data_IF_686261131958
#
_entry.id   IF_686261131958
#
_cell.length_a   1.000
_cell.length_b   1.000
_cell.length_c   1.000
_cell.angle_alpha   90.00
_cell.angle_beta   90.00
_cell.angle_gamma   90.00
#
_symmetry.space_group_name_H-M   'P 1'
#
loop_
_entity.id
_entity.type
_entity.pdbx_description
1 polymer ?
#
# COMPACT_ATOMS: atom_id res chain seq x y z
N UNK A 1 94.79 -17.40 -45.48
CA UNK A 1 93.95 -17.83 -44.02
C UNK A 1 93.38 -16.67 -43.53
N UNK A 2 93.20 -15.06 -44.11
CA UNK A 2 92.42 -14.38 -43.68
C UNK A 2 91.25 -14.32 -43.93
N UNK A 3 91.34 -15.14 -45.09
CA UNK A 3 89.52 -14.91 -46.11
C UNK A 3 88.60 -15.65 -45.37
N UNK A 4 88.81 -16.72 -44.81
CA UNK A 4 88.37 -18.39 -44.49
C UNK A 4 87.90 -17.70 -42.93
N UNK A 5 88.81 -17.34 -41.97
CA UNK A 5 88.30 -16.76 -40.62
C UNK A 5 86.76 -15.71 -40.71
N UNK A 6 87.19 -14.89 -41.48
CA UNK A 6 85.88 -13.70 -41.81
C UNK A 6 84.69 -14.02 -42.11
N UNK A 7 84.89 -15.34 -43.54
CA UNK A 7 84.07 -15.89 -43.69
C UNK A 7 83.30 -16.74 -42.71
N UNK A 8 83.84 -17.72 -41.98
CA UNK A 8 83.35 -18.15 -40.49
C UNK A 8 82.54 -17.71 -39.65
N UNK A 9 83.15 -16.44 -39.28
CA UNK A 9 82.52 -15.23 -38.47
C UNK A 9 81.48 -14.57 -38.55
N UNK A 10 81.21 -14.35 -40.37
CA UNK A 10 79.98 -13.76 -40.59
C UNK A 10 78.79 -15.20 -40.43
N UNK A 11 79.42 -16.33 -41.20
CA UNK A 11 78.37 -17.16 -40.61
C UNK A 11 77.90 -17.14 -39.20
N UNK A 12 78.64 -17.48 -38.73
CA UNK A 12 78.19 -17.40 -37.11
C UNK A 12 77.22 -16.16 -36.31
N UNK A 13 77.62 -15.08 -36.76
CA UNK A 13 76.89 -14.30 -36.81
C UNK A 13 75.30 -13.72 -37.26
N UNK A 14 75.65 -14.68 -38.25
CA UNK A 14 74.41 -14.59 -38.81
C UNK A 14 73.46 -15.94 -38.22
N UNK A 15 73.96 -16.94 -37.99
CA UNK A 15 73.31 -17.96 -37.41
C UNK A 15 72.64 -17.20 -35.60
N UNK A 16 73.28 -16.38 -35.07
CA UNK A 16 73.12 -15.61 -33.91
C UNK A 16 72.01 -14.87 -34.20
N UNK A 17 71.92 -13.74 -34.97
CA UNK A 17 70.96 -13.43 -35.49
C UNK A 17 69.45 -13.68 -35.91
N UNK A 18 69.63 -15.33 -36.58
CA UNK A 18 68.57 -15.83 -36.77
C UNK A 18 68.25 -16.69 -35.90
N UNK A 19 68.62 -16.87 -34.71
CA UNK A 19 67.94 -17.56 -33.58
C UNK A 19 67.88 -16.58 -32.70
N UNK A 20 68.34 -15.59 -32.85
CA UNK A 20 67.40 -14.22 -31.65
C UNK A 20 65.93 -13.97 -32.62
N UNK A 21 66.09 -14.10 -33.67
CA UNK A 21 64.53 -13.73 -34.52
C UNK A 21 63.79 -14.87 -34.20
N UNK A 22 64.23 -16.28 -34.67
CA UNK A 22 63.39 -17.07 -34.05
C UNK A 22 62.77 -17.58 -32.18
N UNK A 23 63.85 -16.58 -31.38
CA UNK A 23 63.62 -16.44 -30.09
C UNK A 23 62.35 -15.17 -29.74
N UNK A 24 62.46 -14.54 -31.06
CA UNK A 24 61.11 -13.03 -30.66
C UNK A 24 60.13 -13.59 -31.52
N UNK A 25 59.79 -14.87 -32.21
CA UNK A 25 58.95 -14.98 -32.72
C UNK A 25 58.05 -16.53 -31.52
N UNK A 26 59.03 -16.84 -30.88
CA UNK A 26 58.44 -18.42 -29.60
C UNK A 26 58.09 -16.90 -28.59
N UNK A 27 58.68 -16.36 -28.66
CA UNK A 27 57.93 -14.86 -27.26
C UNK A 27 57.07 -14.86 -27.68
N UNK A 28 56.86 -13.96 -28.71
CA UNK A 28 55.45 -13.60 -28.94
C UNK A 28 54.20 -14.79 -29.72
N UNK A 29 54.46 -15.55 -29.93
CA UNK A 29 53.67 -16.91 -29.64
C UNK A 29 53.54 -17.59 -28.27
N UNK A 30 53.94 -17.66 -27.24
CA UNK A 30 53.63 -17.96 -25.90
C UNK A 30 52.90 -16.58 -24.96
N UNK A 31 53.14 -15.24 -25.91
CA UNK A 31 52.15 -14.42 -25.41
C UNK A 31 50.77 -14.16 -26.16
N UNK A 32 50.47 -14.53 -27.09
CA UNK A 32 49.70 -14.95 -27.79
C UNK A 32 48.62 -16.26 -26.95
N UNK A 33 49.40 -17.36 -26.70
CA UNK A 33 48.93 -17.86 -25.99
C UNK A 33 48.71 -17.97 -25.10
N UNK A 34 49.23 -17.22 -23.72
CA UNK A 34 48.68 -16.90 -22.83
C UNK A 34 47.71 -16.12 -22.71
N UNK A 35 47.57 -15.03 -23.32
CA UNK A 35 46.22 -13.60 -23.31
C UNK A 35 45.01 -14.81 -24.01
N UNK A 36 45.21 -15.85 -24.85
CA UNK A 36 44.39 -16.57 -25.40
C UNK A 36 43.41 -17.67 -23.96
N UNK A 37 44.45 -17.98 -23.29
CA UNK A 37 44.28 -19.40 -22.21
C UNK A 37 43.85 -18.23 -21.42
N UNK A 38 44.43 -17.27 -20.68
CA UNK A 38 43.68 -15.74 -19.81
C UNK A 38 42.11 -15.61 -20.00
N UNK A 39 41.71 -15.30 -21.63
CA UNK A 39 40.42 -15.13 -21.95
C UNK A 39 39.29 -16.29 -21.65
N UNK A 40 40.04 -17.54 -22.13
CA UNK A 40 39.46 -18.33 -21.91
C UNK A 40 39.05 -18.90 -20.72
N UNK A 41 39.83 -18.50 -19.80
CA UNK A 41 39.72 -18.69 -18.07
C UNK A 41 38.91 -17.79 -17.61
N UNK A 42 38.79 -16.73 -18.01
CA UNK A 42 37.82 -15.56 -18.31
C UNK A 42 36.48 -15.84 -18.37
N UNK A 43 36.13 -16.06 -19.94
CA UNK A 43 34.66 -16.65 -19.99
C UNK A 43 34.26 -17.83 -19.75
N UNK A 44 35.07 -18.88 -19.62
CA UNK A 44 35.00 -19.67 -18.62
C UNK A 44 34.10 -19.79 -17.58
N UNK A 45 34.79 -18.49 -16.33
CA UNK A 45 34.12 -17.76 -15.11
C UNK A 45 33.17 -17.43 -15.79
N UNK A 46 32.90 -16.29 -16.50
CA UNK A 46 31.34 -15.80 -16.85
C UNK A 46 30.47 -16.64 -16.77
N UNK A 47 31.11 -18.04 -17.63
CA UNK A 47 29.60 -18.33 -18.32
C UNK A 47 29.28 -19.16 -16.78
N UNK A 48 30.45 -20.14 -15.80
CA UNK A 48 29.71 -20.29 -14.98
C UNK A 48 29.48 -19.64 -13.53
N UNK A 49 29.50 -18.36 -13.64
CA UNK A 49 28.75 -17.59 -12.83
C UNK A 49 27.32 -17.00 -13.07
N UNK A 50 27.20 -17.42 -14.73
CA UNK A 50 25.79 -16.64 -15.17
C UNK A 50 24.94 -17.75 -15.23
N UNK A 51 25.31 -18.96 -15.60
CA UNK A 51 24.75 -20.54 -15.37
C UNK A 51 24.32 -20.09 -13.85
N UNK A 52 25.33 -20.53 -12.80
CA UNK A 52 25.05 -20.40 -11.59
C UNK A 52 23.63 -19.32 -11.28
N UNK A 53 23.89 -18.14 -11.67
CA UNK A 53 22.56 -16.92 -11.53
C UNK A 53 21.35 -17.19 -11.70
N UNK A 54 21.42 -17.98 -13.32
CA UNK A 54 20.24 -18.96 -13.90
C UNK A 54 19.50 -19.60 -13.37
N UNK A 55 20.09 -20.70 -12.66
CA UNK A 55 19.85 -21.57 -11.82
C UNK A 55 18.87 -21.32 -10.36
N UNK A 56 19.30 -20.26 -9.79
CA UNK A 56 19.22 -19.61 -8.75
C UNK A 56 18.05 -18.53 -8.91
N UNK A 57 17.73 -18.45 -10.38
CA UNK A 57 16.00 -17.57 -10.73
C UNK A 57 15.52 -18.65 -11.00
N UNK A 58 15.58 -19.47 -11.32
CA UNK A 58 14.91 -20.48 -11.75
C UNK A 58 14.00 -21.31 -10.64
N UNK A 59 15.13 -21.90 -9.62
CA UNK A 59 14.82 -21.96 -8.37
C UNK A 59 13.85 -21.68 -7.33
N UNK A 60 13.92 -19.99 -7.58
CA UNK A 60 12.85 -18.74 -6.29
C UNK A 60 11.72 -18.97 -7.38
N UNK A 61 11.66 -18.84 -8.86
CA UNK A 61 10.53 -18.65 -9.83
C UNK A 61 9.94 -20.35 -9.34
N UNK A 62 10.55 -21.38 -9.22
CA UNK A 62 9.61 -22.34 -8.73
C UNK A 62 9.29 -22.43 -7.48
N UNK A 63 9.54 -22.20 -6.81
CA UNK A 63 9.44 -21.82 -5.28
C UNK A 63 8.31 -21.13 -4.77
N UNK A 64 8.21 -19.72 -6.05
CA UNK A 64 7.37 -18.88 -6.13
C UNK A 64 5.96 -19.39 -6.50
N UNK A 65 5.95 -19.66 -7.90
CA UNK A 65 4.84 -21.09 -8.28
C UNK A 65 4.53 -21.96 -8.01
N UNK A 66 5.14 -22.78 -6.64
CA UNK A 66 4.70 -23.74 -5.51
C UNK A 66 3.86 -23.14 -4.56
N UNK A 67 4.29 -22.30 -4.29
CA UNK A 67 3.39 -20.92 -3.17
C UNK A 67 2.42 -20.63 -4.00
N UNK A 68 2.18 -20.20 -4.88
CA UNK A 68 1.01 -19.56 -5.63
C UNK A 68 0.28 -20.73 -5.97
N UNK A 69 0.79 -21.75 -6.46
CA UNK A 69 0.18 -22.79 -6.41
C UNK A 69 -1.22 -23.66 -5.01
N UNK A 70 -0.51 -23.61 -4.19
CA UNK A 70 -0.70 -23.46 -3.04
C UNK A 70 -1.54 -22.34 -2.16
N UNK A 71 -1.59 -21.37 -2.80
CA UNK A 71 -2.43 -20.29 -2.35
C UNK A 71 -3.55 -20.30 -3.41
N UNK A 72 -3.51 -20.56 -4.48
CA UNK A 72 -4.66 -20.67 -5.04
C UNK A 72 -5.43 -22.01 -4.78
N UNK A 73 -5.34 -23.19 -4.04
CA UNK A 73 -5.38 -24.49 -4.19
C UNK A 73 -6.39 -24.56 -2.66
N UNK A 74 -5.79 -23.64 -1.77
CA UNK A 74 -6.35 -23.17 -0.47
C UNK A 74 -7.72 -22.20 -0.45
N UNK A 75 -7.40 -21.35 -1.81
CA UNK A 75 -8.61 -19.98 -1.75
C UNK A 75 -10.09 -21.15 -2.62
N UNK A 76 -9.24 -22.00 -3.37
CA UNK A 76 -10.24 -22.71 -4.43
C UNK A 76 -11.12 -23.72 -3.33
N UNK A 77 -10.37 -24.36 -2.74
CA UNK A 77 -11.07 -25.05 -1.25
C UNK A 77 -12.38 -24.35 -0.39
N UNK A 78 -11.67 -23.35 -0.26
CA UNK A 78 -12.85 -22.46 0.45
C UNK A 78 -14.19 -21.67 -0.16
N UNK A 79 -13.83 -21.46 -1.33
CA UNK A 79 -15.38 -21.03 -2.22
C UNK A 79 -16.60 -22.01 -1.99
N UNK A 80 -16.43 -23.11 -2.07
CA UNK A 80 -17.89 -23.61 -1.51
C UNK A 80 -18.25 -23.54 -0.18
N UNK A 81 -17.61 -23.22 0.97
CA UNK A 81 -18.01 -22.52 1.62
C UNK A 81 -18.66 -21.34 1.81
N UNK A 82 -17.89 -20.55 1.21
CA UNK A 82 -18.06 -18.99 1.00
C UNK A 82 -19.61 -18.72 -0.14
N UNK A 83 -19.50 -19.44 -0.69
CA UNK A 83 -21.24 -20.17 -1.78
C UNK A 83 -22.26 -20.37 -0.88
N UNK A 84 -21.89 -21.02 0.06
CA UNK A 84 -23.01 -21.71 0.84
C UNK A 84 -23.50 -20.96 1.84
N UNK A 85 -22.44 -20.01 2.48
CA UNK A 85 -22.64 -18.75 3.57
C UNK A 85 -23.51 -17.50 2.74
N UNK A 86 -23.04 -17.05 1.35
CA UNK A 86 -23.61 -16.27 0.96
C UNK A 86 -25.23 -16.76 0.45
N UNK A 87 -24.89 -17.87 0.06
CA UNK A 87 -26.60 -18.53 -0.27
C UNK A 87 -27.53 -18.50 0.61
N UNK A 88 -26.68 -18.96 2.07
CA UNK A 88 -28.02 -18.66 3.40
C UNK A 88 -27.85 -17.35 3.62
N UNK A 89 -26.98 -16.54 3.59
CA UNK A 89 -27.44 -15.02 3.71
C UNK A 89 -28.41 -14.23 3.14
N UNK A 90 -28.45 -14.66 1.87
CA UNK A 90 -29.17 -14.56 0.57
C UNK A 90 -30.85 -14.93 1.26
N UNK A 91 -30.50 -16.06 1.66
CA UNK A 91 -32.64 -16.28 1.62
C UNK A 91 -32.57 -15.99 3.11
N UNK A 92 -31.78 -16.03 4.39
CA UNK A 92 -32.14 -14.96 5.44
C UNK A 92 -32.44 -13.16 5.19
N UNK A 93 -31.99 -12.72 4.20
CA UNK A 93 -32.23 -11.29 3.97
C UNK A 93 -33.42 -11.21 3.30
N UNK A 94 -33.97 -12.32 2.23
CA UNK A 94 -35.26 -12.49 1.93
C UNK A 94 -36.26 -12.59 2.60
N UNK A 95 -35.91 -13.67 3.76
CA UNK A 95 -37.41 -14.04 4.77
C UNK A 95 -37.15 -12.75 5.47
N UNK A 96 -36.56 -11.72 5.93
CA UNK A 96 -36.17 -10.19 6.65
C UNK A 96 -37.28 -9.40 5.37
N UNK A 97 -36.49 -9.60 4.57
CA UNK A 97 -37.41 -8.12 3.01
C UNK A 97 -39.30 -9.06 3.39
N UNK A 98 -39.77 -10.05 3.56
CA UNK A 98 -40.86 -10.54 3.38
C UNK A 98 -40.97 -10.28 4.66
N UNK A 99 -40.78 -10.85 6.06
CA UNK A 99 -41.31 -10.03 7.25
C UNK A 99 -41.79 -8.50 7.28
N UNK A 100 -40.89 -7.80 6.33
CA UNK A 100 -40.92 -6.31 6.72
C UNK A 100 -42.00 -5.81 5.58
N UNK A 101 -42.35 -6.65 4.70
CA UNK A 101 -43.68 -6.50 3.32
C UNK A 101 -44.92 -6.85 4.54
N UNK A 102 -44.75 -7.98 5.27
CA UNK A 102 -45.81 -8.33 6.44
C UNK A 102 -46.26 -7.26 7.27
N UNK A 103 -45.09 -6.71 7.88
CA UNK A 103 -45.23 -5.53 8.85
C UNK A 103 -45.81 -4.82 8.66
N UNK A 104 -45.93 -3.69 6.98
CA UNK A 104 -46.20 -2.76 6.81
C UNK A 104 -47.47 -2.28 7.05
N UNK A 105 -48.32 -3.00 7.80
CA UNK A 105 -49.81 -2.80 8.42
C UNK A 105 -49.36 -1.34 9.88
N UNK A 106 -48.20 -1.24 10.22
CA UNK A 106 -48.21 0.06 11.52
C UNK A 106 -47.21 0.61 11.41
N UNK A 107 -47.13 2.05 11.82
CA UNK A 107 -46.32 3.20 11.35
C UNK A 107 -45.94 3.59 12.37
N UNK A 108 -44.56 3.14 12.82
CA UNK A 108 -43.53 4.22 12.80
C UNK A 108 -42.53 3.73 13.49
N UNK A 109 -41.28 3.13 12.45
CA UNK A 109 -40.44 2.26 12.46
C UNK A 109 -39.31 3.42 13.48
N UNK A 110 -38.92 2.65 14.72
CA UNK A 110 -37.57 2.83 14.71
C UNK A 110 -36.13 3.36 14.11
N UNK A 111 -35.24 4.59 14.43
CA UNK A 111 -34.05 5.09 14.04
C UNK A 111 -33.23 3.90 13.57
N UNK A 112 -32.86 3.13 14.38
CA UNK A 112 -31.86 1.54 13.66
C UNK A 112 -33.39 0.92 12.47
N UNK A 113 -34.31 0.58 12.81
CA UNK A 113 -34.67 -0.42 11.74
C UNK A 113 -35.27 0.36 10.30
N UNK A 114 -34.77 1.97 10.72
CA UNK A 114 -35.07 2.44 9.20
C UNK A 114 -34.04 2.38 8.58
N UNK A 115 -32.50 2.75 9.20
CA UNK A 115 -31.30 2.83 8.73
C UNK A 115 -31.12 0.80 8.40
N UNK A 116 -31.15 -0.02 9.01
CA UNK A 116 -31.66 -1.18 8.25
C UNK A 116 -32.69 -1.29 7.08
N UNK A 117 -33.55 -0.96 6.82
CA UNK A 117 -34.48 -0.65 5.82
C UNK A 117 -33.90 -0.39 4.64
N UNK A 118 -33.25 0.94 4.89
CA UNK A 118 -32.55 1.55 3.67
C UNK A 118 -31.81 0.64 2.87
N UNK A 119 -30.34 -0.02 3.75
CA UNK A 119 -29.49 -1.26 3.75
C UNK A 119 -29.84 -2.10 2.83
N UNK A 120 -31.17 -2.71 3.73
CA UNK A 120 -31.79 -3.55 2.92
C UNK A 120 -32.30 -3.85 1.52
N UNK A 121 -33.05 -2.95 1.72
CA UNK A 121 -33.23 -2.29 -0.57
C UNK A 121 -32.45 -2.00 -0.98
N UNK A 122 -30.91 -1.42 -0.44
CA UNK A 122 -29.67 -1.14 -1.10
C UNK A 122 -29.96 0.45 -1.75
N UNK A 123 -30.90 1.53 -0.97
CA UNK A 123 -31.40 2.90 -1.43
C UNK A 123 -30.11 3.71 -0.87
N UNK A 124 -29.49 3.96 -1.58
CA UNK A 124 -28.01 5.06 -1.23
C UNK A 124 -28.57 6.54 -1.12
N UNK A 125 -29.71 6.83 -1.93
CA UNK A 125 -30.26 7.94 -2.15
C UNK A 125 -30.86 8.14 -0.91
N UNK A 126 -31.97 7.45 -0.37
CA UNK A 126 -32.39 7.48 0.93
C UNK A 126 -32.05 7.16 2.17
N UNK A 127 -30.90 6.59 2.08
CA UNK A 127 -30.10 6.03 3.30
C UNK A 127 -29.25 7.69 3.96
N UNK A 128 -28.41 8.30 2.71
CA UNK A 128 -27.80 9.87 2.97
C UNK A 128 -28.50 10.82 3.01
N UNK A 129 -29.74 10.59 2.33
CA UNK A 129 -31.14 11.90 3.01
C UNK A 129 -31.21 11.90 4.60
N UNK A 130 -31.72 10.55 5.04
CA UNK A 130 -32.09 10.25 6.35
C UNK A 130 -30.74 10.42 7.20
N UNK A 131 -29.62 9.64 6.76
CA UNK A 131 -28.28 9.96 8.07
C UNK A 131 -28.41 12.01 8.10
N UNK A 132 -28.56 12.85 6.64
CA UNK A 132 -28.45 14.31 6.95
C UNK A 132 -29.25 14.49 7.90
N UNK A 133 -30.28 14.21 7.84
CA UNK A 133 -31.73 14.70 8.94
C UNK A 133 -31.71 13.83 9.83
N UNK A 134 -31.03 13.55 9.94
CA UNK A 134 -30.34 13.07 11.69
C UNK A 134 -28.62 13.23 12.53
N UNK A 135 -28.35 14.40 11.55
CA UNK A 135 -26.71 14.57 11.94
C UNK A 135 -27.06 15.00 13.60
N UNK A 136 -27.73 15.72 13.79
CA UNK A 136 -27.84 16.01 15.55
C UNK A 136 -27.05 15.27 16.07
N UNK A 137 -27.88 13.63 15.90
CA UNK A 137 -27.70 12.61 16.85
C UNK A 137 -26.19 11.73 16.38
N UNK A 138 -25.54 12.40 16.43
CA UNK A 138 -24.34 11.74 15.32
C UNK A 138 -23.68 10.64 15.98
N UNK A 139 -23.42 10.50 17.41
CA UNK A 139 -22.57 10.13 18.37
C UNK A 139 -23.44 8.45 18.22
N UNK A 140 -24.58 8.33 18.27
CA UNK A 140 -25.25 6.82 18.16
C UNK A 140 -25.47 7.05 17.25
N UNK A 141 -25.44 7.65 16.54
CA UNK A 141 -25.97 7.21 14.73
C UNK A 141 -24.42 6.51 14.05
N UNK A 142 -23.78 6.63 14.12
CA UNK A 142 -22.52 6.05 14.17
C UNK A 142 -22.38 4.27 14.35
N UNK A 143 -22.48 4.03 15.76
CA UNK A 143 -22.40 2.66 16.00
C UNK A 143 -23.34 1.96 15.37
N UNK A 144 -25.01 2.54 15.19
CA UNK A 144 -26.32 1.92 14.14
C UNK A 144 -25.63 1.70 12.98
N UNK A 145 -25.52 2.85 11.96
CA UNK A 145 -24.77 2.89 10.74
C UNK A 145 -23.94 1.84 10.34
N UNK A 146 -22.72 1.04 11.58
CA UNK A 146 -21.82 0.51 11.18
C UNK A 146 -23.05 -0.84 10.92
N UNK A 147 -23.86 -1.14 12.29
CA UNK A 147 -24.68 -2.26 12.13
C UNK A 147 -25.79 -2.85 11.27
N UNK A 148 -26.06 -1.69 10.39
CA UNK A 148 -27.39 -1.29 9.25
C UNK A 148 -26.51 -1.66 8.07
N UNK A 149 -25.15 -1.20 7.56
CA UNK A 149 -24.32 -1.21 6.77
C UNK A 149 -24.00 -3.17 6.46
N UNK A 150 -23.94 -4.09 7.52
CA UNK A 150 -23.78 -5.04 7.62
C UNK A 150 -25.23 -5.95 7.10
N UNK A 151 -26.14 -5.28 7.73
CA UNK A 151 -27.16 -5.93 6.52
C UNK A 151 -27.86 -5.74 5.59
N UNK A 152 -26.89 -4.95 4.84
CA UNK A 152 -27.33 -4.64 3.33
C UNK A 152 -26.53 -6.01 2.36
N UNK A 153 -27.51 -5.72 1.18
CA UNK A 153 -27.19 -7.12 0.74
C UNK A 153 -25.39 -7.28 -0.01
N UNK A 154 -25.27 -5.92 -0.51
CA UNK A 154 -23.94 -5.77 -1.11
C UNK A 154 -23.39 -3.85 -0.57
N UNK A 155 -22.88 -4.21 1.00
CA UNK A 155 -22.31 -3.11 1.61
C UNK A 155 -21.36 -2.19 0.86
N UNK A 156 -20.26 -2.70 0.34
CA UNK A 156 -19.18 -1.90 -0.87
C UNK A 156 -20.17 -1.04 -1.93
N UNK A 157 -21.03 -1.74 -2.47
CA UNK A 157 -22.11 -1.46 -3.75
C UNK A 157 -22.83 -0.21 -3.43
N UNK A 158 -23.55 0.00 -2.21
CA UNK A 158 -24.67 0.44 -1.46
C UNK A 158 -23.72 1.62 -1.22
N UNK A 159 -22.48 1.82 -0.72
CA UNK A 159 -21.63 2.67 -0.35
C UNK A 159 -20.75 3.49 -1.35
N UNK A 160 -20.54 2.55 -2.73
CA UNK A 160 -20.24 3.35 -4.07
C UNK A 160 -21.39 3.95 -4.48
N UNK A 161 -22.54 3.70 -4.42
CA UNK A 161 -23.37 4.12 -5.26
C UNK A 161 -24.01 5.33 -4.66
N UNK A 162 -23.71 5.40 -3.60
CA UNK A 162 -24.15 6.72 -2.71
C UNK A 162 -22.96 7.67 -2.70
N UNK A 163 -21.61 7.39 -3.07
CA UNK A 163 -20.15 8.39 -3.50
C UNK A 163 -20.60 8.72 -4.77
N UNK A 164 -21.05 7.88 -5.54
CA UNK A 164 -21.26 8.48 -6.75
C UNK A 164 -22.03 9.38 -6.97
N UNK A 165 -23.56 9.44 -6.75
CA UNK A 165 -24.03 10.42 -6.30
C UNK A 165 -23.90 11.61 -5.70
N UNK A 166 -23.19 11.69 -4.63
CA UNK A 166 -22.48 12.74 -4.24
C UNK A 166 -21.25 13.42 -5.04
N UNK A 167 -20.77 12.30 -5.72
CA UNK A 167 -20.04 13.50 -6.64
C UNK A 167 -20.82 13.85 -7.76
N UNK A 168 -21.67 13.73 -7.87
CA UNK A 168 -22.41 14.10 -9.41
C UNK A 168 -23.14 15.59 -8.77
N UNK A 169 -23.70 15.46 -7.23
CA UNK A 169 -23.84 16.30 -7.20
C UNK A 169 -22.99 17.31 -6.23
N UNK A 170 -21.70 17.19 -6.38
CA UNK A 170 -20.63 18.17 -6.47
C UNK A 170 -20.52 19.12 -7.50
N UNK A 171 -20.49 18.38 -8.52
CA UNK A 171 -20.39 18.88 -9.68
C UNK A 171 -21.62 19.83 -10.43
N UNK A 172 -22.56 19.33 -9.67
CA UNK A 172 -24.34 20.26 -9.37
C UNK A 172 -23.96 21.38 -8.33
N UNK A 173 -22.86 21.25 -7.53
CA UNK A 173 -22.87 22.48 -6.68
C UNK A 173 -24.12 22.41 -5.78
N UNK A 174 -24.98 20.94 -5.59
CA UNK A 174 -26.07 20.84 -4.14
C UNK A 174 -26.25 20.17 -3.10
N UNK A 175 -25.96 21.13 -2.09
CA UNK A 175 -25.97 20.41 -0.95
C UNK A 175 -24.45 19.16 -0.46
N UNK A 176 -23.36 20.03 -1.04
CA UNK A 176 -22.16 19.45 -0.82
C UNK A 176 -21.70 19.02 0.45
N UNK A 177 -21.94 19.99 1.38
CA UNK A 177 -21.23 20.14 2.44
C UNK A 177 -22.09 18.71 3.42
N UNK A 178 -23.61 18.78 3.01
CA UNK A 178 -23.98 17.52 4.01
C UNK A 178 -24.18 16.43 3.57
N UNK A 179 -24.17 16.12 2.28
CA UNK A 179 -24.00 14.79 1.63
C UNK A 179 -22.54 14.00 1.69
N UNK A 180 -21.54 15.21 1.54
CA UNK A 180 -19.93 14.92 2.23
C UNK A 180 -19.79 14.24 3.47
N UNK A 181 -20.65 14.68 4.80
CA UNK A 181 -20.48 14.24 6.11
C UNK A 181 -21.10 12.72 5.75
N UNK A 182 -22.26 12.63 5.15
CA UNK A 182 -23.09 11.23 5.12
C UNK A 182 -22.34 10.74 4.87
N UNK A 183 -21.78 10.63 3.46
CA UNK A 183 -20.49 9.45 2.62
C UNK A 183 -19.43 9.62 3.76
N UNK A 184 -18.73 10.35 4.42
CA UNK A 184 -17.60 10.46 5.39
C UNK A 184 -18.33 9.03 6.62
N UNK A 185 -19.11 9.47 6.81
CA UNK A 185 -19.85 8.19 7.94
C UNK A 185 -19.71 6.61 6.98
N UNK A 186 -20.48 6.60 6.00
CA UNK A 186 -20.78 5.30 5.15
C UNK A 186 -19.20 4.45 4.96
N UNK A 187 -18.28 5.87 4.33
CA UNK A 187 -17.08 4.88 4.24
C UNK A 187 -16.18 4.62 5.53
N UNK A 188 -16.50 5.39 6.57
CA UNK A 188 -15.80 5.21 8.05
C UNK A 188 -16.31 3.52 8.19
N UNK A 189 -17.70 3.93 7.85
CA UNK A 189 -18.34 2.28 8.19
C UNK A 189 -18.37 1.06 7.81
N UNK A 190 -17.96 1.48 6.35
CA UNK A 190 -17.32 0.16 5.66
C UNK A 190 -16.09 -0.28 5.90
N UNK A 191 -14.75 0.28 6.41
CA UNK A 191 -13.52 0.54 6.72
C UNK A 191 -13.82 0.88 8.55
N UNK A 192 -14.30 0.41 9.15
CA UNK A 192 -14.22 0.53 10.60
C UNK A 192 -12.69 0.48 10.82
N UNK A 193 -12.21 0.91 12.23
CA UNK A 193 -10.99 1.26 12.82
C UNK A 193 -10.49 0.14 13.31
N UNK A 194 -9.51 -0.69 12.82
CA UNK A 194 -8.85 -1.57 13.53
C UNK A 194 -8.98 -3.12 13.30
N UNK A 195 -10.27 -3.32 12.39
CA UNK A 195 -10.40 -4.43 11.91
C UNK A 195 -9.49 -4.72 10.51
N UNK A 196 -8.97 -3.83 10.12
CA UNK A 196 -7.69 -4.49 8.88
C UNK A 196 -6.62 -5.24 9.05
N UNK A 197 -7.21 -6.03 8.90
CA UNK A 197 -6.01 -7.56 8.99
C UNK A 197 -4.86 -7.27 8.01
N UNK A 198 -3.70 -7.75 7.78
CA UNK A 198 -2.80 -7.92 6.67
C UNK A 198 -3.52 -7.91 5.37
N UNK A 199 -4.61 -9.09 5.52
CA UNK A 199 -5.38 -8.98 4.47
C UNK A 199 -6.43 -8.28 3.78
N UNK A 200 -6.81 -7.52 4.97
CA UNK A 200 -8.31 -7.35 4.92
C UNK A 200 -9.42 -7.55 4.39
N UNK A 201 -10.16 -6.87 4.23
CA UNK A 201 -11.75 -7.51 2.68
C UNK A 201 -11.22 -7.75 1.38
N UNK A 202 -11.31 -9.15 1.33
CA UNK A 202 -11.37 -9.51 -0.43
C UNK A 202 -12.43 -8.67 -1.15
N UNK A 203 -12.14 -7.76 -2.30
CA UNK A 203 -13.23 -7.47 -3.33
C UNK A 203 -13.28 -7.83 -4.43
N UNK A 204 -14.72 -8.21 -4.90
CA UNK A 204 -14.47 -8.85 -6.65
C UNK A 204 -13.55 -7.61 -7.44
N UNK A 205 -12.51 -8.15 -8.42
CA UNK A 205 -11.79 -7.39 -9.61
C UNK A 205 -12.80 -6.11 -9.64
N UNK A 206 -14.15 -6.25 -10.23
CA UNK A 206 -15.30 -5.29 -10.86
C UNK A 206 -15.62 -4.24 -9.41
N UNK A 207 -16.09 -4.89 -8.27
CA UNK A 207 -15.79 -3.88 -7.39
C UNK A 207 -14.72 -2.52 -7.38
N UNK A 208 -13.48 -3.35 -7.46
CA UNK A 208 -12.18 -2.37 -7.44
C UNK A 208 -12.00 -1.71 -8.57
N UNK A 209 -12.52 -1.93 -9.54
CA UNK A 209 -12.50 -1.35 -10.77
C UNK A 209 -14.05 -0.15 -10.64
N UNK A 210 -14.74 -0.26 -10.03
CA UNK A 210 -15.66 0.62 -9.93
C UNK A 210 -15.52 1.67 -9.17
N UNK A 211 -14.60 1.07 -7.93
CA UNK A 211 -13.94 1.68 -6.87
C UNK A 211 -13.12 2.96 -7.49
N UNK A 212 -12.26 2.59 -8.25
CA UNK A 212 -11.57 3.40 -8.82
C UNK A 212 -12.26 4.25 -9.90
N UNK A 213 -12.96 3.69 -10.85
CA UNK A 213 -13.86 4.89 -11.62
C UNK A 213 -14.25 5.86 -10.75
N UNK A 214 -14.70 5.35 -9.78
CA UNK A 214 -15.06 6.90 -8.97
C UNK A 214 -14.14 7.35 -8.39
N UNK A 215 -12.99 6.74 -7.88
CA UNK A 215 -12.09 7.61 -7.31
C UNK A 215 -11.42 8.56 -8.13
N UNK A 216 -11.16 8.10 -9.95
CA UNK A 216 -10.80 8.87 -11.17
C UNK A 216 -11.43 10.25 -11.30
N UNK A 217 -12.71 9.91 -10.94
CA UNK A 217 -13.67 10.93 -11.13
C UNK A 217 -13.60 12.07 -10.24
N UNK A 218 -13.59 11.70 -9.09
CA UNK A 218 -13.36 12.64 -8.05
C UNK A 218 -12.23 13.22 -8.36
N UNK A 219 -11.08 12.70 -9.17
CA UNK A 219 -9.89 13.34 -9.03
C UNK A 219 -9.92 14.00 -10.20
N UNK A 220 -10.31 14.18 -11.15
CA UNK A 220 -10.84 15.02 -12.08
C UNK A 220 -11.62 16.73 -11.91
N UNK A 221 -12.21 16.40 -10.57
CA UNK A 221 -13.14 17.27 -9.76
C UNK A 221 -11.77 18.54 -9.20
N UNK A 222 -10.81 17.50 -8.92
CA UNK A 222 -10.16 18.23 -7.96
C UNK A 222 -8.80 19.23 -8.84
N UNK A 223 -8.60 18.67 -10.13
CA UNK A 223 -7.75 19.20 -11.18
C UNK A 223 -8.66 20.01 -12.05
N UNK A 224 -9.21 19.73 -12.02
CA UNK A 224 -10.50 20.71 -12.86
C UNK A 224 -11.18 22.07 -12.67
N UNK A 225 -10.81 21.76 -10.74
CA UNK A 225 -11.29 23.85 -10.16
C UNK A 225 -9.54 24.57 -10.24
N UNK A 226 -8.29 24.53 -10.34
CA UNK A 226 -6.86 24.67 -10.31
C UNK A 226 -6.35 25.63 -11.38
N UNK A 227 -6.62 27.39 -11.25
CA UNK A 227 -5.93 28.23 -11.79
C UNK A 227 -4.18 28.04 -11.69
N UNK A 228 -3.89 27.05 -9.98
CA UNK A 228 -2.54 27.04 -9.54
C UNK A 228 -2.62 26.11 -8.28
N UNK A 229 -1.88 24.67 -8.83
CA UNK A 229 -1.28 24.02 -8.26
C UNK A 229 -1.48 23.19 -6.76
N UNK A 230 -2.56 23.65 -6.37
CA UNK A 230 -3.33 22.90 -5.06
C UNK A 230 -4.71 22.51 -5.12
N UNK A 231 -4.98 21.52 -4.59
CA UNK A 231 -5.77 20.55 -4.40
C UNK A 231 -7.04 21.15 -3.38
N UNK A 232 -8.09 21.00 -4.15
CA UNK A 232 -9.67 21.56 -3.75
C UNK A 232 -10.38 20.93 -2.75
N UNK A 233 -9.87 20.06 -2.27
CA UNK A 233 -10.33 19.23 -0.89
C UNK A 233 -10.31 19.62 0.84
N UNK A 234 -11.36 20.15 0.99
CA UNK A 234 -11.89 20.54 2.78
C UNK A 234 -10.96 19.07 3.03
N UNK A 235 -10.54 19.32 4.54
CA UNK A 235 -9.52 18.06 5.06
C UNK A 235 -10.72 17.03 5.25
N UNK A 236 -11.83 16.74 5.80
CA UNK A 236 -12.52 15.80 5.71
C UNK A 236 -12.72 15.28 4.67
N UNK A 237 -13.03 15.76 2.98
CA UNK A 237 -13.06 14.94 1.91
C UNK A 237 -11.74 14.49 1.57
N UNK A 238 -10.56 14.85 1.97
CA UNK A 238 -9.35 14.55 1.93
C UNK A 238 -9.17 13.03 2.24
N UNK A 239 -9.62 13.00 3.74
CA UNK A 239 -9.64 11.42 5.05
C UNK A 239 -10.27 10.59 4.28
N UNK A 240 -11.55 10.94 3.39
CA UNK A 240 -13.01 9.97 2.90
C UNK A 240 -12.49 9.77 1.66
N UNK A 241 -11.60 10.16 0.60
CA UNK A 241 -10.67 10.06 -0.38
C UNK A 241 -9.16 8.71 0.18
N UNK A 242 -8.45 9.36 0.72
CA UNK A 242 -7.59 8.48 1.28
C UNK A 242 -8.06 6.88 2.04
N UNK A 243 -9.16 7.42 2.59
CA UNK A 243 -9.80 5.83 3.20
C UNK A 243 -10.35 5.41 1.94
N UNK A 244 -10.80 5.55 1.22
CA UNK A 244 -10.88 4.77 -0.28
C UNK A 244 -9.93 4.46 -0.72
N UNK A 245 -9.20 4.95 -0.99
CA UNK A 245 -7.64 4.08 -1.60
C UNK A 245 -7.27 3.40 -0.99
N UNK A 246 -7.08 3.30 0.17
CA UNK A 246 -6.34 1.98 1.42
C UNK A 246 -7.58 0.84 1.53
N UNK A 247 -9.00 1.38 1.59
CA UNK A 247 -9.86 0.61 1.66
C UNK A 247 -9.69 -0.74 0.67
N UNK A 248 -9.58 0.11 -0.40
CA UNK A 248 -10.31 -0.93 -1.92
C UNK A 248 -8.54 -0.89 -2.33
N UNK A 249 -7.46 -0.89 -1.54
CA UNK A 249 -6.17 -1.31 -2.41
C UNK A 249 -5.67 -0.70 -3.24
N UNK A 250 -5.99 0.57 -4.01
CA UNK A 250 -5.91 1.27 -5.05
C UNK A 250 -4.83 1.75 -4.86
N UNK A 251 -3.65 1.22 -4.61
CA UNK A 251 -2.36 2.59 -4.03
C UNK A 251 -1.63 2.31 -5.53
N UNK A 252 -1.39 0.71 -6.24
CA UNK A 252 -0.70 0.51 -7.35
C UNK A 252 -1.21 1.14 -8.69
N UNK A 253 -1.98 1.59 -8.58
CA UNK A 253 -3.38 2.38 -9.77
C UNK A 253 -2.82 3.47 -9.71
N UNK A 254 -3.34 4.49 -8.83
CA UNK A 254 -2.65 5.50 -8.56
C UNK A 254 -1.47 6.18 -8.23
N UNK A 255 -0.63 5.76 -7.67
CA UNK A 255 0.89 6.13 -7.71
C UNK A 255 0.71 6.27 -5.96
N UNK A 256 2.19 6.21 -5.57
CA UNK A 256 1.98 6.49 -3.91
C UNK A 256 2.57 7.90 -3.70
N UNK A 257 2.74 8.57 -4.54
CA UNK A 257 2.83 10.38 -4.99
C UNK A 257 1.93 11.22 -4.86
N UNK A 258 1.03 10.79 -5.44
CA UNK A 258 -0.40 11.41 -4.81
C UNK A 258 -1.32 11.20 -3.68
N UNK A 259 -0.79 9.85 -2.98
CA UNK A 259 -1.42 9.86 -1.46
C UNK A 259 -0.14 10.54 -0.86
N UNK A 260 1.01 10.61 -0.82
CA UNK A 260 1.87 11.35 -0.26
C UNK A 260 1.70 12.83 0.18
N UNK A 261 1.38 12.96 -1.49
CA UNK A 261 1.33 14.42 -1.04
C UNK A 261 -0.09 14.92 -0.19
N UNK A 262 -1.45 14.22 -0.32
CA UNK A 262 -2.62 14.15 0.63
C UNK A 262 -2.50 14.06 1.76
N UNK A 263 -1.78 13.19 2.50
CA UNK A 263 -1.40 12.83 3.72
C UNK A 263 -0.29 13.52 3.85
N UNK A 264 0.48 14.79 3.20
CA UNK A 264 1.34 15.54 4.06
C UNK A 264 0.46 16.61 4.40
N UNK A 265 -0.63 17.01 3.07
CA UNK A 265 -1.19 18.19 3.01
C UNK A 265 -1.75 18.33 4.65
N UNK A 266 -2.22 17.29 4.93
CA UNK A 266 -3.91 16.88 5.66
C UNK A 266 -3.10 16.63 7.28
N UNK A 267 -1.76 16.49 7.23
CA UNK A 267 -1.09 15.50 8.00
C UNK A 267 -1.39 15.97 9.64
N UNK A 268 -1.98 17.11 9.99
CA UNK A 268 -2.55 17.87 11.41
C UNK A 268 -3.59 16.82 11.96
N UNK A 269 -4.22 15.82 11.20
CA UNK A 269 -5.38 15.11 11.05
C UNK A 269 -4.97 14.06 11.78
N UNK A 270 -5.63 13.47 12.62
CA UNK A 270 -5.42 12.25 13.78
C UNK A 270 -5.83 11.06 12.93
N UNK A 271 -6.27 11.03 11.91
CA UNK A 271 -7.14 9.74 10.78
C UNK A 271 -6.38 9.81 9.51
N UNK A 272 -5.55 10.83 9.34
CA UNK A 272 -4.46 10.60 8.08
C UNK A 272 -3.18 10.06 8.83
N UNK A 273 -2.67 10.10 9.99
CA UNK A 273 -2.09 9.63 10.75
C UNK A 273 -1.84 8.18 10.55
N UNK A 274 -2.92 7.96 11.04
CA UNK A 274 -3.45 6.08 10.92
C UNK A 274 -3.52 5.51 9.61
N UNK A 275 -4.01 6.31 8.59
CA UNK A 275 -4.25 5.79 7.02
C UNK A 275 -2.95 5.67 6.45
N UNK A 276 -1.97 6.43 6.91
CA UNK A 276 -0.80 6.27 6.29
C UNK A 276 0.32 5.42 6.97
N UNK A 277 0.18 5.00 8.14
CA UNK A 277 0.76 3.29 8.66
C UNK A 277 0.30 2.50 8.03
N UNK A 278 -1.31 2.30 7.62
CA UNK A 278 -2.25 1.28 7.04
C UNK A 278 -1.47 0.50 5.29
N UNK A 279 -1.04 1.82 4.72
CA UNK A 279 -0.20 1.46 3.69
C UNK A 279 0.96 0.83 3.59
N UNK A 280 1.53 0.20 5.11
CA UNK A 280 3.12 -0.09 5.16
C UNK A 280 4.19 0.53 3.67
N UNK A 281 4.04 2.21 4.03
CA UNK A 281 5.24 3.56 3.55
C UNK A 281 5.98 3.31 4.58
N UNK A 282 6.50 2.15 4.84
CA UNK A 282 7.97 1.28 6.00
C UNK A 282 9.21 1.50 5.47
N UNK A 283 9.21 1.51 3.81
CA UNK A 283 10.66 1.44 3.48
C UNK A 283 11.11 2.90 3.15
N UNK A 284 10.40 3.81 2.30
CA UNK A 284 10.59 4.97 1.57
C UNK A 284 9.92 6.02 2.43
N UNK A 285 9.36 6.04 3.96
CA UNK A 285 8.97 6.83 5.01
C UNK A 285 9.91 6.54 6.22
N UNK A 286 10.49 6.11 6.63
CA UNK A 286 11.46 6.31 7.93
C UNK A 286 12.41 7.58 8.44
N UNK A 287 12.51 8.40 7.17
CA UNK A 287 13.31 10.00 6.94
C UNK A 287 12.30 11.05 6.84
N UNK A 288 11.23 10.64 6.00
CA UNK A 288 9.76 11.53 5.91
C UNK A 288 8.59 11.53 7.69
N UNK A 289 8.39 9.82 7.86
CA UNK A 289 7.70 10.16 9.09
C UNK A 289 8.52 10.86 10.46
N UNK A 290 9.57 11.28 10.74
CA UNK A 290 9.93 12.09 11.51
C UNK A 290 9.48 13.50 11.20
N UNK A 291 9.00 13.98 10.26
CA UNK A 291 8.24 14.71 9.90
C UNK A 291 7.19 15.25 10.28
N UNK A 292 6.31 13.96 10.14
CA UNK A 292 5.10 14.05 10.31
C UNK A 292 4.42 13.80 11.76
N UNK A 293 5.77 13.26 12.79
CA UNK A 293 5.59 13.15 14.39
C UNK A 293 5.92 13.87 14.67
N UNK A 294 6.93 15.23 14.20
CA UNK A 294 7.28 16.58 14.42
C UNK A 294 6.22 17.51 14.23
N UNK A 295 5.72 17.33 13.25
CA UNK A 295 4.11 18.20 13.10
C UNK A 295 3.28 17.87 13.69
N UNK A 296 3.20 16.52 14.21
CA UNK A 296 1.94 16.27 15.40
C UNK A 296 2.63 16.38 16.77
N UNK A 297 3.86 16.72 17.06
CA UNK A 297 4.67 17.20 18.24
C UNK A 297 4.63 18.82 18.39
N UNK A 298 4.70 19.84 17.52
CA UNK A 298 4.55 21.01 16.93
C UNK A 298 3.31 21.72 17.15
N UNK A 299 2.07 20.69 16.89
CA UNK A 299 0.26 21.40 17.02
C UNK A 299 0.53 20.83 18.66
N UNK A 300 0.60 20.08 19.55
CA UNK A 300 0.84 19.46 20.83
C UNK A 300 1.17 20.94 21.32
N UNK A 301 2.73 21.42 20.91
CA UNK A 301 3.06 22.71 21.51
C UNK A 301 2.50 24.21 21.79
N UNK A 302 1.07 24.33 20.88
CA UNK A 302 0.04 25.19 20.58
C UNK A 302 -1.10 25.23 21.91
N UNK A 303 -1.57 23.68 22.41
CA UNK A 303 -2.05 23.76 23.26
C UNK A 303 -1.38 23.96 25.03
N UNK A 304 -1.82 25.18 25.70
CA UNK A 304 -1.08 25.07 27.04
C UNK A 304 -2.43 24.76 27.48
N UNK A 305 -2.38 23.02 28.07
CA UNK A 305 -3.07 22.86 29.15
C UNK A 305 -2.79 21.34 29.67
N UNK A 306 -1.86 21.17 29.80
CA UNK A 306 -1.24 19.58 30.85
C UNK A 306 -0.45 20.69 31.93
N UNK A 307 -0.82 20.12 33.26
CA UNK A 307 -0.04 20.42 34.53
C UNK A 307 1.38 20.39 34.30
N UNK A 308 2.35 21.11 34.70
CA UNK A 308 4.07 21.02 34.46
C UNK A 308 4.85 19.08 34.62
N UNK A 309 3.49 18.47 35.73
CA UNK A 309 4.82 17.15 35.89
C UNK A 309 4.04 16.66 35.09
N UNK A 310 3.08 16.24 33.89
CA UNK A 310 2.31 15.31 33.38
C UNK A 310 3.23 15.65 31.75
N UNK A 311 3.48 17.11 31.50
CA UNK A 311 4.73 17.27 30.45
C UNK A 311 6.08 16.63 30.85
N UNK A 312 6.60 16.86 32.46
CA UNK A 312 7.80 16.12 32.52
C UNK A 312 7.79 14.78 32.42
N UNK A 313 6.69 14.04 32.71
CA UNK A 313 6.97 12.58 32.84
C UNK A 313 6.86 12.01 31.03
N UNK A 314 5.92 12.87 30.62
CA UNK A 314 5.65 12.56 28.73
C UNK A 314 6.90 12.78 28.08
N UNK A 315 8.16 13.60 28.65
CA UNK A 315 9.33 14.13 28.32
C UNK A 315 10.48 13.38 28.43
N UNK A 316 10.36 12.70 30.09
CA UNK A 316 10.93 11.36 30.28
C UNK A 316 10.96 10.20 29.75
N UNK A 317 9.65 10.03 29.51
CA UNK A 317 9.18 8.89 28.60
C UNK A 317 9.83 8.85 27.25
N UNK A 318 9.37 10.16 26.70
CA UNK A 318 10.30 10.18 25.29
C UNK A 318 12.02 10.00 25.55
N UNK A 319 12.40 10.63 26.46
CA UNK A 319 13.97 10.40 25.98
C UNK A 319 14.56 8.82 26.13
N UNK A 320 13.54 7.84 26.78
CA UNK A 320 13.59 6.96 27.57
C UNK A 320 13.82 5.75 25.84
N UNK A 321 12.60 6.34 25.05
CA UNK A 321 12.16 5.40 23.86
C UNK A 321 13.17 5.66 22.97
N UNK A 322 13.05 7.13 22.87
CA UNK A 322 14.29 7.47 21.61
C UNK A 322 15.69 7.31 21.96
N UNK A 323 15.70 6.94 23.29
CA UNK A 323 17.52 6.01 23.92
C UNK A 323 17.29 4.34 23.34
N UNK A 324 16.32 3.65 23.64
CA UNK A 324 15.45 2.57 23.25
C UNK A 324 15.67 2.18 21.70
N UNK A 325 14.99 3.37 20.78
CA UNK A 325 15.01 3.01 19.08
C UNK A 325 16.67 3.34 18.80
N UNK A 326 17.16 4.26 19.51
CA UNK A 326 18.48 4.60 19.32
C UNK A 326 19.56 3.69 19.22
N UNK A 327 19.34 2.31 20.50
CA UNK A 327 20.36 1.19 20.46
C UNK A 327 19.78 -0.15 19.77
N UNK A 328 18.54 -0.08 19.72
CA UNK A 328 18.15 -1.01 18.46
C UNK A 328 18.16 -1.04 17.48
N UNK A 329 18.57 0.53 16.74
CA UNK A 329 18.97 0.81 15.37
C UNK A 329 20.87 0.78 14.78
N UNK A 330 21.33 0.26 16.12
CA UNK A 330 22.79 0.01 16.28
C UNK A 330 23.04 -1.54 16.30
N UNK A 331 22.00 -3.06 16.61
CA UNK A 331 22.42 -3.80 16.47
C UNK A 331 23.44 -4.45 17.40
N UNK A 332 23.23 -3.41 18.92
CA UNK A 332 23.99 -4.14 20.36
C UNK A 332 22.82 -4.81 21.03
N UNK A 333 22.96 -6.00 21.05
CA UNK A 333 21.35 -7.01 21.65
C UNK A 333 22.50 -6.43 22.87
N UNK A 334 22.13 -5.81 24.18
CA UNK A 334 22.16 -6.12 25.13
C UNK A 334 21.10 -7.00 25.59
N UNK A 335 22.05 -7.91 26.43
CA UNK A 335 21.31 -9.83 27.15
C UNK A 335 20.94 -8.85 28.27
N UNK A 336 19.83 -8.79 28.47
CA UNK A 336 19.02 -8.67 29.85
C UNK A 336 18.89 -10.23 30.57
N UNK A 337 19.96 -10.63 30.75
CA UNK A 337 20.17 -11.69 32.07
C UNK A 337 20.28 -10.48 33.43
N UNK A 338 19.03 -10.96 34.36
CA UNK A 338 19.14 -11.43 36.15
C UNK A 338 18.97 -9.54 36.14
N UNK A 339 17.77 -9.32 37.03
CA UNK A 339 17.80 -9.01 38.35
C UNK A 339 16.56 -9.43 38.84
N UNK A 340 16.52 -10.72 40.18
CA UNK A 340 15.13 -11.00 40.69
C UNK A 340 14.48 -9.79 41.61
#
# INVERSE_FOLDING_TARGET
MGTELVVTTNRVQKFFGDLDEQRAILSTSTKLFTTLSDHFDSLQKSISEKSHSLESKIQSLESRTRENSHSLDHREASIPERGSSAAARTEEQKAAALAEVDKKTSGDLDLPETLKSFCRKMDSQGLVKFIVSKRKESISLKAEIVQAIAEAVDPPRLVLDALSEFLDSKAKKLGVTDKRWACGLLVQALFPEGKAGPKGPEFSRSMVERAAGIVDTWKAHMDGDSNGGGWTLGAAEAVMFVQMLVGFRLKEKFGEEVFRKLVMEHAARRDMAKLAGALELGEKMGEDLSFVVVSLFGAASIFPRFSSWQYFLLVLACSTIQKVLYYVEKGEVLSLTTYQ
#
